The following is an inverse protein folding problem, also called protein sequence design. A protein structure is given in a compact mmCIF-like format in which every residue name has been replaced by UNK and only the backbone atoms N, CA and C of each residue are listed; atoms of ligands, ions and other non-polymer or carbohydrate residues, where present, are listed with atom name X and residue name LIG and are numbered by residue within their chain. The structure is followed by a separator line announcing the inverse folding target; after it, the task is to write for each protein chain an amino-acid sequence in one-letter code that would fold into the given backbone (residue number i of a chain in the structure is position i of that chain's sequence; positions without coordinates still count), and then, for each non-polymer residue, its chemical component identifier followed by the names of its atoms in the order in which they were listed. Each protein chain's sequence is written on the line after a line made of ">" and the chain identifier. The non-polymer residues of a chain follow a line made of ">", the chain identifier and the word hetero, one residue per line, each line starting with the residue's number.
data_IF_887244703148
#
_entry.id   IF_887244703148
#
_cell.length_a   1.000
_cell.length_b   1.000
_cell.length_c   1.000
_cell.angle_alpha   90.00
_cell.angle_beta   90.00
_cell.angle_gamma   90.00
#
_symmetry.space_group_name_H-M   'P 1'
#
loop_
_entity.id
_entity.type
_entity.pdbx_description
1 polymer ?
#
# COMPACT_ATOMS: atom_id res chain seq x y z
N UNK A 1 -19.43 25.33 -8.79
CA UNK A 1 -18.27 25.33 -7.36
C UNK A 1 -17.38 25.99 -7.96
N UNK A 2 -16.21 26.91 -7.02
CA UNK A 2 -14.96 27.31 -6.96
C UNK A 2 -13.94 26.09 -7.38
N UNK A 3 -13.06 26.33 -7.98
CA UNK A 3 -12.19 25.07 -8.20
C UNK A 3 -11.29 24.97 -7.33
N UNK A 4 -10.89 25.62 -6.15
CA UNK A 4 -10.41 26.07 -4.96
C UNK A 4 -10.90 25.16 -3.72
N UNK A 5 -12.37 25.05 -3.58
CA UNK A 5 -13.19 23.95 -2.90
C UNK A 5 -13.06 22.78 -3.19
N UNK A 6 -13.38 22.64 -4.73
CA UNK A 6 -13.14 21.15 -5.14
C UNK A 6 -11.80 20.09 -4.85
N UNK A 7 -10.85 21.16 -4.91
CA UNK A 7 -9.47 20.81 -4.26
C UNK A 7 -9.02 20.42 -3.00
N UNK A 8 -10.14 21.41 -2.36
CA UNK A 8 -9.73 20.89 -0.37
C UNK A 8 -10.64 19.98 -0.31
N UNK A 9 -11.66 19.57 -1.11
CA UNK A 9 -12.36 18.12 -0.88
C UNK A 9 -11.40 16.71 -1.03
N UNK A 10 -10.96 17.24 -2.04
CA UNK A 10 -10.10 15.96 -3.39
C UNK A 10 -8.75 15.77 -1.61
N UNK A 11 -8.37 16.75 -1.70
CA UNK A 11 -7.30 16.45 -0.67
C UNK A 11 -7.66 16.40 0.91
N UNK A 12 -9.00 16.48 1.26
CA UNK A 12 -9.58 15.77 2.30
C UNK A 12 -9.78 14.55 2.16
N UNK A 13 -10.30 13.74 0.99
CA UNK A 13 -10.51 12.68 0.73
C UNK A 13 -9.33 11.54 0.79
N UNK A 14 -8.57 12.10 -0.30
CA UNK A 14 -6.95 11.14 -0.13
C UNK A 14 -6.10 11.15 0.99
N UNK A 15 -6.63 12.31 1.93
CA UNK A 15 -5.54 12.28 2.72
C UNK A 15 -6.81 11.48 3.90
N UNK A 16 -7.42 11.15 4.05
CA UNK A 16 -8.32 10.25 4.69
C UNK A 16 -8.22 8.81 4.20
N UNK A 17 -8.39 9.01 3.35
CA UNK A 17 -8.03 7.18 2.61
C UNK A 17 -6.55 6.94 2.86
N UNK A 18 -5.55 7.61 2.49
CA UNK A 18 -4.35 6.89 2.82
C UNK A 18 -3.96 6.64 4.51
N UNK A 19 -4.51 7.88 4.92
CA UNK A 19 -4.02 7.66 6.66
C UNK A 19 -4.53 7.06 7.68
N UNK A 20 -6.12 6.50 7.16
CA UNK A 20 -6.44 5.76 7.81
C UNK A 20 -7.13 4.11 7.59
N UNK A 21 -6.91 4.35 6.04
CA UNK A 21 -6.85 2.91 6.06
C UNK A 21 -5.88 1.54 6.59
N UNK A 22 -6.53 0.37 6.51
CA UNK A 22 -5.32 -0.79 7.07
C UNK A 22 -5.37 -1.29 5.36
N UNK A 23 -5.87 -1.46 4.50
CA UNK A 23 -6.41 -2.43 2.96
C UNK A 23 -6.39 -1.63 2.08
N UNK A 24 -5.83 0.05 1.99
CA UNK A 24 -6.22 0.88 0.84
C UNK A 24 -7.74 1.40 0.41
N UNK A 25 -8.52 0.70 1.36
CA UNK A 25 -9.96 0.94 0.59
C UNK A 25 -10.42 2.20 1.44
N UNK A 26 -11.38 2.87 1.04
CA UNK A 26 -11.84 3.93 1.84
C UNK A 26 -13.49 4.42 1.33
N UNK A 27 -13.91 4.77 2.35
CA UNK A 27 -15.40 5.20 2.16
C UNK A 27 -15.69 6.63 2.12
N UNK A 28 -16.43 7.86 2.12
CA UNK A 28 -16.67 8.97 2.81
C UNK A 28 -18.48 9.09 1.95
N UNK A 29 -18.93 9.33 3.19
CA UNK A 29 -20.38 9.78 2.79
C UNK A 29 -20.66 11.18 2.36
N UNK A 30 -22.00 11.46 1.67
CA UNK A 30 -22.17 12.66 1.11
C UNK A 30 -22.41 13.55 2.33
N UNK A 31 -23.31 12.93 3.24
CA UNK A 31 -23.85 13.80 4.17
C UNK A 31 -22.66 14.35 5.02
N UNK A 32 -20.87 13.57 5.12
CA UNK A 32 -20.03 14.02 5.80
C UNK A 32 -19.53 15.13 5.61
N UNK A 33 -18.94 14.90 4.21
CA UNK A 33 -18.65 16.36 3.29
C UNK A 33 -19.61 17.55 3.31
N UNK A 34 -20.80 17.70 3.70
CA UNK A 34 -21.79 18.48 3.63
C UNK A 34 -21.72 18.93 5.02
N UNK A 35 -21.84 18.00 5.85
CA UNK A 35 -21.43 18.31 7.13
C UNK A 35 -20.60 19.26 7.72
N UNK A 36 -18.97 18.81 6.64
CA UNK A 36 -17.83 19.62 7.11
C UNK A 36 -17.60 20.60 6.37
N UNK A 37 -18.32 20.68 4.88
CA UNK A 37 -17.85 21.91 4.38
C UNK A 37 -19.23 22.45 3.74
N UNK A 38 -20.27 21.82 3.95
CA UNK A 38 -21.55 22.87 3.86
C UNK A 38 -21.40 23.08 2.04
N UNK A 39 -21.07 22.22 1.71
CA UNK A 39 -21.42 21.87 0.42
C UNK A 39 -22.10 20.14 -0.12
N UNK A 40 -23.16 20.80 -1.37
CA UNK A 40 -23.75 19.35 -1.28
C UNK A 40 -23.23 18.71 -2.29
N UNK A 41 -22.61 17.02 -2.10
CA UNK A 41 -22.44 16.25 -3.25
C UNK A 41 -22.98 15.42 -3.48
N UNK A 42 -23.12 14.89 -5.12
CA UNK A 42 -24.22 13.08 -4.63
C UNK A 42 -23.07 12.53 -6.51
N UNK A 43 -23.66 11.88 -6.73
CA UNK A 43 -23.27 11.14 -7.68
C UNK A 43 -23.26 11.73 -9.80
N UNK A 44 -25.12 12.78 -9.08
CA UNK A 44 -25.38 13.08 -10.38
C UNK A 44 -25.10 15.15 -10.24
N UNK A 45 -24.58 15.00 -9.19
CA UNK A 45 -24.69 16.72 -9.22
C UNK A 45 -23.53 17.23 -9.95
N UNK A 46 -23.63 18.17 -10.26
CA UNK A 46 -22.19 19.21 -10.41
C UNK A 46 -20.59 19.31 -10.01
N UNK A 47 -21.20 19.46 -8.73
CA UNK A 47 -20.23 19.53 -7.48
C UNK A 47 -19.00 17.75 -7.81
N UNK A 48 -20.19 16.48 -7.76
CA UNK A 48 -19.84 15.54 -7.13
C UNK A 48 -18.79 15.18 -8.46
N UNK A 49 -19.60 15.47 -9.79
CA UNK A 49 -18.87 15.39 -11.28
C UNK A 49 -17.23 16.30 -11.18
N UNK A 50 -17.27 17.22 -10.72
CA UNK A 50 -16.00 18.25 -10.73
C UNK A 50 -15.42 17.41 -9.51
N UNK A 51 -15.48 16.64 -8.36
CA UNK A 51 -15.07 16.08 -7.27
C UNK A 51 -14.46 14.93 -7.87
N UNK A 52 -15.22 14.04 -8.69
CA UNK A 52 -15.15 13.30 -9.28
C UNK A 52 -13.69 12.80 -10.38
N UNK A 53 -13.77 14.17 -10.84
CA UNK A 53 -12.59 14.69 -11.95
C UNK A 53 -11.43 14.85 -11.00
N UNK A 54 -11.61 15.73 -10.25
CA UNK A 54 -10.24 15.75 -9.45
C UNK A 54 -9.81 14.86 -9.05
N UNK A 55 -10.35 13.84 -8.18
CA UNK A 55 -10.05 12.69 -7.72
C UNK A 55 -9.43 11.91 -8.83
N UNK A 56 -9.81 11.67 -9.85
CA UNK A 56 -9.65 10.38 -10.82
C UNK A 56 -8.08 10.69 -11.36
N UNK A 57 -7.38 11.81 -10.77
CA UNK A 57 -6.28 12.95 -11.65
C UNK A 57 -5.43 12.63 -10.29
N UNK A 58 -5.95 12.20 -8.58
CA UNK A 58 -4.76 11.73 -8.15
C UNK A 58 -3.85 10.19 -8.22
N UNK A 59 -2.61 10.67 -8.49
CA UNK A 59 -1.74 9.89 -7.85
C UNK A 59 -2.04 8.84 -7.19
N UNK A 60 -2.67 9.20 -5.67
CA UNK A 60 -2.67 7.97 -4.66
C UNK A 60 -3.50 6.87 -4.75
N UNK A 61 -4.86 7.34 -6.15
CA UNK A 61 -6.44 6.49 -6.24
C UNK A 61 -6.23 6.05 -7.24
N UNK A 62 -6.24 4.48 -6.67
CA UNK A 62 -6.33 3.65 -7.68
C UNK A 62 -8.05 3.43 -8.69
N UNK A 63 -8.62 3.37 -7.77
CA UNK A 63 -10.19 3.27 -8.08
C UNK A 63 -11.14 4.00 -7.60
N UNK A 64 -12.32 4.54 -8.00
CA UNK A 64 -12.93 5.53 -7.60
C UNK A 64 -14.61 5.54 -8.52
N UNK A 65 -15.35 5.07 -6.84
CA UNK A 65 -16.78 4.76 -7.62
C UNK A 65 -17.82 5.82 -6.72
N UNK A 66 -18.09 6.73 -7.92
CA UNK A 66 -19.34 7.47 -6.94
C UNK A 66 -20.72 6.87 -6.88
N UNK A 67 -21.22 6.51 -5.63
CA UNK A 67 -22.73 5.68 -5.59
C UNK A 67 -23.64 6.84 -4.85
N UNK A 68 -24.71 6.47 -5.21
CA UNK A 68 -25.80 7.27 -4.16
C UNK A 68 -25.44 8.22 -2.94
N UNK A 69 -25.26 7.29 -1.77
CA UNK A 69 -25.08 7.80 -1.16
C UNK A 69 -23.28 8.36 -0.44
N UNK A 70 -22.63 8.05 -0.96
CA UNK A 70 -20.90 7.71 -0.86
C UNK A 70 -20.01 7.86 -1.96
N UNK A 71 -18.70 8.32 -1.40
CA UNK A 71 -17.37 7.66 -2.74
C UNK A 71 -17.09 6.86 -1.93
N UNK A 72 -16.69 6.00 -3.04
CA UNK A 72 -15.66 4.61 -2.44
C UNK A 72 -14.61 4.80 -3.58
N UNK A 73 -13.72 4.61 -2.65
CA UNK A 73 -12.33 4.71 -3.27
C UNK A 73 -11.34 3.45 -2.78
N UNK A 74 -10.49 3.24 -3.72
CA UNK A 74 -9.11 2.41 -3.12
C UNK A 74 -8.04 3.22 -3.81
N UNK A 75 -7.10 3.24 -2.74
CA UNK A 75 -6.04 3.96 -3.01
C UNK A 75 -4.47 2.82 -3.17
N UNK A 76 -3.53 3.54 -3.70
CA UNK A 76 -2.39 2.34 -4.09
C UNK A 76 -1.87 2.59 -2.81
N UNK A 77 -1.05 1.19 -1.94
CA UNK A 77 -1.03 0.65 -0.95
C UNK A 77 0.42 1.54 -0.61
N UNK A 78 1.13 1.81 -1.75
CA UNK A 78 2.17 2.99 -1.33
C UNK A 78 2.23 4.11 -0.77
N UNK A 79 0.92 4.61 -1.28
CA UNK A 79 0.60 5.55 -0.60
C UNK A 79 -0.53 5.96 1.11
N UNK A 80 -0.37 4.56 1.43
CA UNK A 80 -1.07 4.24 3.00
C UNK A 80 0.38 3.77 3.86
N UNK A 81 0.40 4.01 4.51
CA UNK A 81 1.69 4.35 5.73
C UNK A 81 0.92 3.12 6.63
N UNK A 82 0.15 2.93 6.81
CA UNK A 82 -0.26 1.88 8.03
C UNK A 82 -0.76 0.55 7.45
N UNK A 83 -0.79 0.74 6.05
CA UNK A 83 -0.63 -0.86 4.55
C UNK A 83 0.38 -1.72 5.47
N UNK A 84 1.77 -0.60 5.20
CA UNK A 84 3.03 -1.06 5.34
C UNK A 84 3.32 -1.27 6.77
N UNK A 85 2.71 -1.15 7.80
CA UNK A 85 3.14 -1.26 9.68
C UNK A 85 2.90 -2.99 9.75
N UNK A 86 3.62 -3.61 9.30
CA UNK A 86 4.17 -4.91 9.76
C UNK A 86 5.55 -5.41 9.67
N UNK A 87 6.74 -5.19 10.69
CA UNK A 87 7.76 -5.43 10.98
C UNK A 87 8.70 -5.50 9.51
N UNK A 88 9.49 -6.60 9.64
CA UNK A 88 10.14 -6.60 8.78
C UNK A 88 9.55 -6.54 7.34
N UNK A 89 8.65 -6.56 6.88
CA UNK A 89 7.52 -7.10 6.02
C UNK A 89 7.10 -5.67 5.02
N UNK A 90 7.47 -4.66 5.66
CA UNK A 90 7.12 -3.63 4.99
C UNK A 90 8.73 -3.18 3.96
N UNK A 91 9.97 -4.15 4.52
CA UNK A 91 11.23 -4.29 3.39
C UNK A 91 10.96 -5.17 2.25
N UNK A 92 10.47 -6.46 2.34
CA UNK A 92 10.51 -7.26 1.56
C UNK A 92 9.29 -7.17 0.60
N UNK A 93 8.59 -6.44 0.61
CA UNK A 93 7.04 -6.00 -0.49
C UNK A 93 8.21 -5.29 -1.74
N UNK A 94 9.14 -4.59 -1.35
CA UNK A 94 9.90 -3.70 -2.42
C UNK A 94 11.55 -4.18 -3.07
N UNK A 95 12.02 -4.92 -2.09
CA UNK A 95 12.76 -6.11 -2.54
C UNK A 95 12.50 -7.19 -3.70
N UNK A 96 11.02 -8.00 -3.22
CA UNK A 96 10.78 -9.03 -3.78
C UNK A 96 9.83 -8.22 -5.79
N UNK A 97 9.95 -7.28 -5.63
CA UNK A 97 9.53 -6.82 -6.94
C UNK A 97 10.56 -6.04 -7.67
N UNK A 98 11.84 -5.72 -6.78
CA UNK A 98 13.09 -5.71 -8.01
C UNK A 98 13.63 -6.52 -8.26
N UNK A 99 13.04 -8.48 -8.07
CA UNK A 99 13.70 -9.13 -8.35
C UNK A 99 14.67 -9.75 -7.54
N UNK A 100 15.22 -9.12 -6.34
CA UNK A 100 16.44 -9.85 -5.71
C UNK A 100 15.74 -10.71 -4.64
N UNK A 101 15.89 -11.98 -4.93
CA UNK A 101 15.88 -13.51 -3.86
C UNK A 101 17.08 -13.19 -2.91
N UNK A 102 17.29 -12.65 -2.03
CA UNK A 102 17.93 -13.03 -1.09
C UNK A 102 18.39 -14.33 -0.88
N UNK A 103 19.47 -15.10 -1.70
CA UNK A 103 19.76 -16.06 -1.05
C UNK A 103 20.48 -15.45 0.31
N UNK A 104 20.12 -16.35 1.22
CA UNK A 104 21.33 -16.83 2.36
C UNK A 104 22.05 -17.50 1.71
N UNK A 105 23.31 -16.75 1.44
CA UNK A 105 24.84 -17.22 0.99
C UNK A 105 24.97 -17.68 2.48
N UNK A 106 24.30 -18.76 2.64
CA UNK A 106 25.12 -19.61 3.37
C UNK A 106 26.84 -20.05 3.50
N UNK A 107 27.64 -18.98 3.93
CA UNK A 107 29.07 -18.89 4.49
C UNK A 107 29.10 -20.25 4.64
N UNK A 108 29.26 -21.89 4.42
CA UNK A 108 30.19 -22.67 4.87
C UNK A 108 31.20 -22.97 4.54
N UNK A 109 32.16 -22.44 5.61
CA UNK A 109 33.45 -22.84 5.43
C UNK A 109 34.20 -23.54 5.08
N UNK A 110 35.15 -23.73 4.28
CA UNK A 110 35.88 -24.21 3.55
C UNK A 110 35.95 -25.61 3.87
N UNK A 111 35.69 -26.33 2.74
CA UNK A 111 35.77 -27.93 2.78
C UNK A 111 37.29 -28.66 3.55
N UNK A 112 37.79 -28.51 5.03
CA UNK A 112 38.84 -29.19 4.91
C UNK A 112 38.62 -30.74 4.15
N UNK A 113 40.28 -30.12 3.76
CA UNK A 113 40.95 -31.29 2.98
C UNK A 113 40.74 -33.05 3.29
N UNK A 114 40.38 -34.16 2.71
CA UNK A 114 40.29 -35.14 2.57
C UNK A 114 41.67 -35.92 2.66
N UNK A 115 42.42 -35.82 3.64
CA UNK A 115 43.64 -36.77 3.36
C UNK A 115 42.92 -38.17 4.11
N UNK A 116 43.25 -39.42 2.67
CA UNK A 116 42.96 -40.79 3.01
C UNK A 116 44.38 -40.87 3.01
N UNK A 117 44.72 -42.00 4.12
CA UNK A 117 45.57 -43.06 4.48
C UNK A 117 44.52 -44.09 4.91
N UNK A 118 43.73 -45.08 4.25
CA UNK A 118 43.82 -46.00 5.00
C UNK A 118 45.13 -46.59 5.34
N UNK A 119 44.86 -47.48 6.46
CA UNK A 119 45.80 -49.10 6.52
C UNK A 119 46.06 -49.65 8.06
N UNK A 120 45.00 -50.98 7.77
CA UNK A 120 44.47 -51.70 9.36
C UNK A 120 45.72 -51.92 10.01
N UNK A 121 45.54 -52.31 11.22
CA UNK A 121 46.05 -53.03 12.03
C UNK A 121 46.07 -52.97 13.47
N UNK A 122 45.46 -53.71 14.50
CA UNK A 122 45.29 -54.91 14.55
C UNK A 122 44.82 -55.15 16.43
N UNK A 123 44.06 -55.71 16.84
CA UNK A 123 43.05 -56.02 18.48
C UNK A 123 44.36 -56.82 18.95
N UNK A 124 44.29 -55.90 20.71
CA UNK A 124 44.69 -56.70 21.59
C UNK A 124 46.49 -56.99 21.92
N UNK A 125 46.33 -56.99 23.60
CA UNK A 125 46.47 -56.98 24.72
C UNK A 125 46.97 -55.47 25.60
#
# INVERSE_FOLDING_TARGET
>A
MNKKRIKQLADYAVRKSTEHTADGRWKISYVELRSRFGIDVSDVNENGKMLEKELRQREEINELIMTEDAIEMTCHLEYCPNCCEGGINGATHLISLMGCNLYDEHDEAPAEELSDESQTQALSI
#
